data_IF_029495922156
#
_entry.id   IF_029495922156
#
_cell.length_a   1.000
_cell.length_b   1.000
_cell.length_c   1.000
_cell.angle_alpha   90.00
_cell.angle_beta   90.00
_cell.angle_gamma   90.00
#
_symmetry.space_group_name_H-M   'P 1'
#
loop_
_entity.id
_entity.type
_entity.pdbx_description
1 polymer ?
#
# COMPACT_ATOMS: atom_id res chain seq x y z
N UNK A 1 3.05 0.05 8.72
CA UNK A 1 4.06 0.70 8.05
C UNK A 1 4.65 1.55 7.72
N UNK A 2 6.43 1.87 7.63
CA UNK A 2 6.97 3.00 7.85
C UNK A 2 6.78 4.12 7.12
N UNK A 3 6.87 5.41 7.43
CA UNK A 3 6.74 6.24 7.46
C UNK A 3 7.27 7.07 6.14
N UNK A 4 8.56 5.91 5.71
CA UNK A 4 9.82 6.46 4.98
C UNK A 4 9.52 6.01 3.61
N UNK A 5 8.14 5.45 3.60
CA UNK A 5 7.97 4.60 1.93
C UNK A 5 6.83 5.92 1.43
N UNK A 6 6.46 7.22 2.44
CA UNK A 6 5.56 8.20 1.73
C UNK A 6 6.06 8.82 0.37
N UNK A 7 5.53 8.67 -0.47
CA UNK A 7 6.13 9.10 -1.99
C UNK A 7 6.48 7.98 -3.00
N UNK A 8 6.82 6.72 -1.96
CA UNK A 8 7.23 5.39 -2.71
C UNK A 8 6.25 4.29 -3.71
N UNK A 9 6.52 3.60 -4.52
CA UNK A 9 5.68 2.61 -4.90
C UNK A 9 6.18 1.55 -4.07
N UNK A 10 5.11 0.87 -3.43
CA UNK A 10 5.12 -0.30 -2.09
C UNK A 10 4.23 -1.45 -3.07
N UNK A 11 4.43 -2.83 -2.83
CA UNK A 11 3.64 -3.90 -3.42
C UNK A 11 3.17 -4.47 -1.73
N UNK A 12 2.02 -4.61 -1.27
CA UNK A 12 1.30 -4.56 -0.32
C UNK A 12 0.40 -5.86 -0.46
N UNK A 13 0.77 -6.78 0.91
CA UNK A 13 -0.53 -7.96 1.10
C UNK A 13 -1.49 -7.13 2.08
N UNK A 14 -2.48 -7.00 1.75
CA UNK A 14 -4.09 -6.67 2.40
C UNK A 14 -5.32 -7.45 2.50
N UNK A 15 -5.54 -7.41 4.08
CA UNK A 15 -6.50 -8.06 4.08
C UNK A 15 -8.12 -7.40 4.58
N UNK A 16 -8.74 -8.25 3.24
CA UNK A 16 -10.05 -7.23 3.54
C UNK A 16 -10.89 -7.78 4.59
N UNK A 17 -12.10 -6.69 5.07
CA UNK A 17 -13.19 -6.68 6.17
C UNK A 17 -13.50 -8.42 6.03
N UNK A 18 -13.67 -8.47 4.44
CA UNK A 18 -14.26 -9.81 4.51
C UNK A 18 -13.54 -11.37 5.01
N UNK A 19 -12.33 -11.18 5.01
CA UNK A 19 -11.12 -12.00 5.16
C UNK A 19 -10.45 -12.15 3.85
N UNK A 20 -10.49 -11.83 2.67
CA UNK A 20 -10.05 -11.69 1.32
C UNK A 20 -8.55 -11.44 1.59
N UNK A 21 -7.32 -12.03 1.28
CA UNK A 21 -6.21 -11.54 1.16
C UNK A 21 -5.68 -10.81 -0.60
N UNK A 22 -5.51 -9.70 -0.64
CA UNK A 22 -5.59 -9.10 -1.92
C UNK A 22 -3.92 -8.38 -2.21
N UNK A 23 -3.01 -8.71 -3.13
CA UNK A 23 -2.05 -7.72 -3.68
C UNK A 23 -2.29 -6.75 -4.64
N UNK A 24 -1.27 -5.67 -3.72
CA UNK A 24 -1.39 -4.38 -4.64
C UNK A 24 -0.21 -3.83 -4.75
N UNK A 25 0.07 -3.12 -5.94
CA UNK A 25 0.97 -2.24 -6.08
C UNK A 25 0.32 -0.87 -5.76
N UNK A 26 0.74 -0.17 -4.66
CA UNK A 26 0.44 0.92 -4.39
C UNK A 26 0.88 1.88 -4.28
N UNK A 27 0.84 3.36 -4.34
CA UNK A 27 1.91 4.42 -4.25
C UNK A 27 1.44 5.52 -3.18
N UNK A 28 2.19 5.28 -2.38
CA UNK A 28 1.85 6.01 -0.49
C UNK A 28 1.82 7.41 -0.91
N UNK A 29 0.65 7.96 -0.28
CA UNK A 29 0.34 9.27 -0.19
C UNK A 29 0.85 10.00 0.75
N UNK A 30 -0.05 8.96 1.79
CA UNK A 30 0.27 9.94 3.23
C UNK A 30 -0.03 8.74 4.36
N UNK A 31 0.01 8.58 5.08
CA UNK A 31 0.05 7.64 6.55
C UNK A 31 -0.17 8.42 7.79
N UNK A 32 -1.20 8.59 8.38
CA UNK A 32 -1.70 9.48 9.64
C UNK A 32 -3.19 8.57 10.27
N UNK A 33 -2.64 8.19 11.62
CA UNK A 33 -3.77 7.78 12.47
C UNK A 33 -4.02 6.30 12.02
N UNK A 34 -3.30 5.65 11.88
CA UNK A 34 -3.54 3.66 11.03
C UNK A 34 -3.89 3.92 9.64
N UNK A 35 -4.52 5.05 9.47
CA UNK A 35 -5.00 5.07 8.05
C UNK A 35 -3.95 5.55 6.82
N UNK A 36 -3.83 4.40 5.63
CA UNK A 36 -2.29 5.19 4.29
C UNK A 36 -3.23 5.19 3.36
N UNK A 37 -3.37 6.43 2.77
CA UNK A 37 -3.59 6.87 1.54
C UNK A 37 -2.92 6.70 0.18
N UNK A 38 -3.31 5.85 -0.45
CA UNK A 38 -2.44 5.99 -1.57
C UNK A 38 -3.20 5.54 -3.20
N UNK A 39 -2.56 5.67 -4.22
CA UNK A 39 -3.28 5.56 -5.30
C UNK A 39 -2.93 3.86 -5.84
N UNK A 40 -3.60 3.36 -6.16
CA UNK A 40 -4.13 1.91 -6.55
C UNK A 40 -3.04 2.24 -7.97
N UNK A 41 -1.70 1.29 -8.66
CA UNK A 41 -1.63 1.29 -9.77
C UNK A 41 -2.08 0.18 -10.59
N UNK A 42 -3.39 -0.52 -9.83
CA UNK A 42 -3.72 -1.55 -11.04
C UNK A 42 -4.74 -0.83 -11.67
N UNK A 43 -5.69 0.38 -10.90
CA UNK A 43 -6.92 0.58 -11.03
C UNK A 43 -6.80 2.39 -11.57
N UNK A 44 -5.73 3.14 -10.69
CA UNK A 44 -5.38 4.71 -11.12
C UNK A 44 -6.10 5.37 -10.23
N UNK A 45 -6.58 4.80 -9.00
CA UNK A 45 -7.67 5.23 -8.10
C UNK A 45 -7.49 5.65 -6.97
N UNK A 46 -7.32 5.92 -6.20
CA UNK A 46 -7.76 6.45 -4.93
C UNK A 46 -7.91 5.37 -4.18
N UNK A 47 -7.24 4.89 -2.81
CA UNK A 47 -7.62 3.72 -1.98
C UNK A 47 -7.42 4.62 -0.62
N UNK A 48 -7.56 4.09 0.30
CA UNK A 48 -7.42 3.93 1.99
C UNK A 48 -7.53 2.69 2.12
N UNK A 49 -6.15 2.40 2.74
CA UNK A 49 -6.16 1.04 3.39
C UNK A 49 -5.48 1.68 5.04
N UNK A 50 -6.17 0.57 6.12
CA UNK A 50 -5.89 0.32 7.35
C UNK A 50 -4.62 -0.12 7.19
N UNK A 51 -3.69 0.37 8.47
CA UNK A 51 -2.24 -0.43 8.53
C UNK A 51 -2.49 -1.60 9.44
N UNK A 52 -3.34 -1.77 10.41
CA UNK A 52 -3.12 -3.41 10.87
C UNK A 52 -3.65 -3.98 9.87
N UNK A 53 -4.32 -3.68 8.75
CA UNK A 53 -4.55 -5.06 7.73
C UNK A 53 -3.75 -4.84 6.64
N UNK A 54 -2.29 -4.53 6.87
CA UNK A 54 -1.28 -4.31 6.22
C UNK A 54 -0.79 -5.73 6.73
N UNK A 55 -0.96 -7.23 5.56
CA UNK A 55 0.04 -8.29 6.27
C UNK A 55 1.74 -7.92 5.98
N UNK A 56 1.93 -7.90 5.14
CA UNK A 56 3.25 -7.69 4.52
C UNK A 56 3.57 -6.79 3.25
N UNK A 57 4.51 -5.91 3.48
CA UNK A 57 5.10 -4.67 2.33
C UNK A 57 6.58 -4.94 2.20
N UNK A 58 6.76 -4.89 0.74
CA UNK A 58 7.79 -4.59 -0.01
C UNK A 58 8.14 -3.18 -0.74
N UNK A 59 8.92 -2.02 -0.48
CA UNK A 59 8.97 -1.14 -1.72
C UNK A 59 9.55 -1.91 -3.07
N UNK A 60 8.87 -1.52 -3.97
CA UNK A 60 9.28 -2.04 -4.98
C UNK A 60 10.21 -1.35 -6.11
N UNK A 61 11.54 -1.84 -5.88
CA UNK A 61 12.65 -1.49 -6.48
C UNK A 61 13.18 -1.63 -7.93
N UNK A 62 12.41 -0.09 -8.36
CA UNK A 62 12.37 -0.13 -9.85
C UNK A 62 14.16 0.12 -10.30
N UNK A 63 14.68 -1.34 -10.44
CA UNK A 63 15.91 -1.27 -11.25
C UNK A 63 15.94 -1.27 -12.48
N UNK A 64 16.40 0.18 -12.93
CA UNK A 64 16.59 0.56 -14.28
C UNK A 64 17.59 -0.66 -14.22
N UNK A 65 17.31 -1.55 -15.18
CA UNK A 65 18.37 -2.37 -15.59
C UNK A 65 18.41 -1.84 -17.32
#
# INVERSE_FOLDING_TARGET
MPKKYVGELVEIIYLSKSGAFTQRKVTISSIKDGIIRAIDKGTGEWRTFREDSIMAWQPVINSAV
#
